data_IF_672370544989
#
_entry.id   IF_672370544989
#
_cell.length_a   1.000
_cell.length_b   1.000
_cell.length_c   1.000
_cell.angle_alpha   90.00
_cell.angle_beta   90.00
_cell.angle_gamma   90.00
#
_symmetry.space_group_name_H-M   'P 1'
#
loop_
_entity.id
_entity.type
_entity.pdbx_description
1 polymer ?
#
# COMPACT_ATOMS: atom_id res chain seq x y z
N UNK A 1 -1.71 17.58 53.38
CA UNK A 1 -1.89 17.38 52.05
C UNK A 1 -1.02 17.43 51.54
N UNK A 2 -1.08 15.79 50.59
CA UNK A 2 -0.29 15.04 49.34
C UNK A 2 -0.84 15.88 48.02
N UNK A 3 0.25 16.48 47.23
CA UNK A 3 -0.28 16.91 45.82
C UNK A 3 -0.82 16.09 45.49
N UNK A 4 -1.64 15.93 44.55
CA UNK A 4 -1.79 14.87 43.41
C UNK A 4 -0.74 14.87 42.39
N UNK A 5 -0.29 13.88 41.94
CA UNK A 5 0.28 13.29 41.13
C UNK A 5 -0.40 13.86 39.58
N UNK A 6 0.58 14.60 39.17
CA UNK A 6 -0.12 15.09 37.90
C UNK A 6 -0.43 14.53 36.60
N UNK A 7 -1.31 14.13 35.62
CA UNK A 7 -1.79 13.37 34.61
C UNK A 7 -0.58 12.94 33.87
N UNK A 8 0.24 11.84 33.89
CA UNK A 8 0.91 11.14 33.25
C UNK A 8 0.19 11.51 31.39
N UNK A 9 0.52 11.92 30.77
CA UNK A 9 -0.11 11.95 29.34
C UNK A 9 0.37 10.66 29.16
N UNK A 10 -0.66 9.67 28.84
CA UNK A 10 -0.09 8.50 28.51
C UNK A 10 0.16 8.82 26.45
N UNK A 11 0.96 7.85 25.78
CA UNK A 11 1.29 8.40 24.49
C UNK A 11 -0.38 7.93 24.22
N UNK A 12 -0.88 9.61 23.14
CA UNK A 12 -2.08 8.76 22.33
C UNK A 12 -1.86 7.62 21.82
N UNK A 13 -2.50 6.77 22.06
CA UNK A 13 -2.48 5.38 21.53
C UNK A 13 -2.87 5.05 20.31
N UNK A 14 -2.61 6.27 19.23
CA UNK A 14 -3.32 6.55 17.74
C UNK A 14 -2.19 5.87 16.96
N UNK A 15 -2.40 4.88 16.33
CA UNK A 15 -1.35 3.99 15.40
C UNK A 15 -1.77 5.35 14.13
N UNK A 16 -0.71 5.57 13.33
CA UNK A 16 -0.96 6.89 12.42
C UNK A 16 -0.77 5.56 11.28
N UNK A 17 -1.56 5.89 9.97
CA UNK A 17 -1.77 5.18 9.10
C UNK A 17 -1.05 6.14 7.87
N UNK A 18 -0.16 5.78 6.65
CA UNK A 18 -0.03 6.68 5.90
C UNK A 18 -0.77 6.00 4.66
N UNK A 19 -1.68 6.04 3.68
CA UNK A 19 -2.22 5.46 2.54
C UNK A 19 -1.61 6.05 1.28
N UNK A 20 -1.21 4.98 0.63
CA UNK A 20 -1.15 5.11 -0.55
C UNK A 20 -1.65 4.17 -2.14
N UNK A 21 -2.78 4.84 -2.62
CA UNK A 21 -3.50 3.82 -3.82
C UNK A 21 -2.36 2.98 -4.62
N UNK A 22 -2.52 2.25 -4.73
CA UNK A 22 -1.80 1.02 -5.82
C UNK A 22 -2.34 0.74 -6.93
N UNK A 23 -2.28 0.97 -8.44
CA UNK A 23 -3.18 0.81 -9.52
C UNK A 23 -2.29 0.07 -10.41
N UNK A 24 -3.31 -1.43 -10.09
CA UNK A 24 -2.76 -2.69 -11.00
C UNK A 24 -3.06 -2.22 -12.61
N UNK A 25 -2.00 -2.33 -13.65
CA UNK A 25 -1.67 -1.31 -14.76
C UNK A 25 -1.33 -2.91 -15.86
N UNK A 26 -2.25 -2.49 -16.77
CA UNK A 26 -1.57 -3.82 -18.31
C UNK A 26 -1.32 -2.43 -19.03
N UNK A 27 -0.38 -2.87 -20.19
CA UNK A 27 -0.99 -2.39 -21.88
C UNK A 27 -1.48 -2.29 -22.45
N UNK A 28 -2.05 -1.59 -23.36
CA UNK A 28 -2.77 -1.87 -24.69
C UNK A 28 -2.29 -3.28 -25.13
N UNK A 29 -0.95 -3.14 -25.74
CA UNK A 29 -0.83 -4.73 -26.40
C UNK A 29 -0.34 -5.67 -25.51
N UNK A 30 -0.64 -5.96 -24.28
CA UNK A 30 -0.53 -6.56 -23.21
C UNK A 30 -1.11 -6.74 -22.15
N UNK A 31 -2.09 -7.94 -22.25
CA UNK A 31 -3.27 -7.63 -21.04
C UNK A 31 -2.41 -8.41 -19.91
N UNK A 32 -1.53 -8.89 -19.92
CA UNK A 32 -0.99 -9.14 -18.75
C UNK A 32 -0.45 -7.94 -17.61
N UNK A 33 -0.58 -8.40 -16.28
CA UNK A 33 -0.60 -7.54 -15.81
C UNK A 33 1.48 -7.36 -15.59
N UNK A 34 1.93 -5.98 -15.51
CA UNK A 34 3.01 -5.55 -15.61
C UNK A 34 3.94 -5.36 -14.07
N UNK A 35 2.74 -4.34 -14.29
CA UNK A 35 3.47 -3.51 -13.14
C UNK A 35 1.70 -2.43 -12.40
N UNK A 36 2.59 -1.98 -10.97
CA UNK A 36 1.56 -1.03 -10.64
C UNK A 36 1.91 0.57 -10.38
N UNK A 37 0.96 1.25 -10.61
CA UNK A 37 1.62 2.62 -10.28
C UNK A 37 0.79 3.34 -8.77
N UNK A 38 1.49 3.87 -8.30
CA UNK A 38 1.38 4.36 -7.18
C UNK A 38 1.22 5.45 -6.68
N UNK A 39 0.10 6.24 -6.13
CA UNK A 39 -0.03 7.93 -6.08
C UNK A 39 -0.64 8.10 -4.45
N UNK A 40 -0.26 8.81 -4.02
CA UNK A 40 -0.84 9.89 -2.49
C UNK A 40 -1.59 10.45 -3.00
N UNK A 41 -2.75 10.32 -2.03
CA UNK A 41 -3.97 11.32 -2.63
C UNK A 41 -3.97 12.51 -1.40
N UNK A 42 -3.52 13.71 -1.69
CA UNK A 42 -3.59 14.95 -0.59
C UNK A 42 -4.14 16.21 -1.52
N UNK A 43 -5.68 16.52 -0.26
CA UNK A 43 -5.85 17.51 -1.08
C UNK A 43 -7.54 16.86 -2.21
N UNK A 44 -7.53 15.73 -2.66
CA UNK A 44 -8.09 15.44 -3.33
C UNK A 44 -7.32 15.14 -5.20
N UNK A 45 -5.75 15.61 -4.62
CA UNK A 45 -4.81 15.79 -5.89
C UNK A 45 -4.18 14.18 -5.90
N UNK A 46 -4.15 13.36 -7.18
CA UNK A 46 -3.35 12.02 -7.17
C UNK A 46 -2.13 12.45 -7.32
N UNK A 47 -1.13 12.39 -6.65
CA UNK A 47 0.43 12.72 -6.65
C UNK A 47 0.67 11.21 -6.91
N UNK A 48 1.54 11.05 -8.18
CA UNK A 48 2.72 9.68 -8.03
C UNK A 48 3.43 9.95 -7.66
N UNK A 49 3.88 8.81 -7.33
CA UNK A 49 4.51 8.31 -5.73
C UNK A 49 5.79 7.07 -6.53
N UNK A 50 6.83 7.42 -6.68
CA UNK A 50 8.01 5.86 -7.23
C UNK A 50 7.40 4.97 -6.64
N UNK A 51 7.73 3.69 -7.20
CA UNK A 51 7.58 2.32 -6.20
C UNK A 51 8.79 2.36 -5.43
N UNK A 52 9.85 3.21 -5.18
CA UNK A 52 11.16 2.87 -4.40
C UNK A 52 10.73 4.21 -3.13
N UNK A 53 10.06 5.12 -3.53
CA UNK A 53 9.67 6.81 -2.42
C UNK A 53 8.45 6.31 -1.69
N UNK A 54 8.10 4.91 -1.49
CA UNK A 54 6.70 4.98 -0.52
C UNK A 54 7.12 4.86 1.15
N UNK A 55 7.04 6.00 1.73
CA UNK A 55 7.50 5.91 3.22
C UNK A 55 6.44 6.18 4.20
N UNK A 56 6.30 5.98 5.07
CA UNK A 56 5.61 6.41 6.43
C UNK A 56 6.05 7.57 7.31
N UNK A 57 5.61 8.76 5.66
CA UNK A 57 5.45 10.46 6.24
C UNK A 57 4.41 10.44 7.19
N UNK A 58 4.82 11.81 7.49
CA UNK A 58 3.72 12.35 8.99
C UNK A 58 3.94 11.80 9.87
N UNK A 59 4.82 10.81 10.80
CA UNK A 59 4.74 10.17 12.13
C UNK A 59 4.05 9.13 11.86
N UNK A 60 3.57 8.42 10.29
CA UNK A 60 2.83 7.35 10.73
C UNK A 60 3.81 6.14 11.42
N UNK A 61 2.92 4.89 11.54
CA UNK A 61 3.61 3.47 11.95
C UNK A 61 3.83 2.09 11.01
N UNK A 62 2.82 2.74 10.43
CA UNK A 62 2.20 1.95 8.99
C UNK A 62 1.95 2.04 7.97
N UNK A 63 1.71 1.69 7.01
CA UNK A 63 1.43 2.21 5.81
C UNK A 63 0.64 1.39 5.02
N UNK A 64 -0.65 1.70 4.98
CA UNK A 64 -2.07 1.08 3.63
C UNK A 64 -1.63 1.63 2.27
N UNK A 65 -1.56 0.35 1.66
CA UNK A 65 -1.63 -0.02 0.28
C UNK A 65 -3.04 -0.21 -0.40
N UNK A 66 -3.48 -0.09 -0.68
CA UNK A 66 -5.21 0.71 -1.50
C UNK A 66 -5.07 0.41 -2.60
N UNK A 67 -6.21 -0.40 -3.05
CA UNK A 67 -6.49 -0.39 -4.28
C UNK A 67 -7.79 0.21 -4.82
N UNK A 68 -7.81 1.11 -5.35
CA UNK A 68 -9.00 1.94 -6.19
C UNK A 68 -9.84 1.17 -6.66
N UNK A 69 -11.26 1.75 -6.66
CA UNK A 69 -11.81 1.09 -8.07
C UNK A 69 -11.30 2.08 -9.33
N UNK A 70 -11.53 1.16 -10.40
CA UNK A 70 -11.12 1.88 -11.88
C UNK A 70 -12.03 2.98 -12.05
N UNK A 71 -12.98 3.11 -11.49
CA UNK A 71 -14.44 4.27 -11.66
C UNK A 71 -13.56 5.70 -10.62
N UNK A 72 -12.53 5.33 -9.69
CA UNK A 72 -12.27 6.22 -8.82
C UNK A 72 -11.04 7.12 -9.42
N UNK A 73 -10.30 6.72 -10.52
CA UNK A 73 -9.51 7.16 -11.22
C UNK A 73 -9.91 8.49 -11.96
N UNK A 74 -8.98 9.71 -12.51
CA UNK A 74 -8.76 10.68 -12.54
C UNK A 74 -8.90 10.16 -14.03
N UNK A 75 -9.88 11.08 -15.05
CA UNK A 75 -9.75 10.90 -16.35
C UNK A 75 -7.91 11.28 -16.72
N UNK A 76 -7.09 10.50 -17.86
CA UNK A 76 -6.11 10.90 -18.10
C UNK A 76 -5.08 10.80 -17.30
N UNK A 77 -5.37 10.24 -15.72
CA UNK A 77 -4.07 10.07 -14.79
C UNK A 77 -3.30 9.21 -15.34
N UNK A 78 -3.25 7.63 -16.15
CA UNK A 78 -2.67 6.90 -16.19
C UNK A 78 -1.86 7.02 -17.67
N UNK A 79 -2.18 8.23 -18.75
CA UNK A 79 -1.12 8.38 -19.96
C UNK A 79 -1.88 7.01 -20.68
N UNK A 80 -0.99 6.46 -20.87
CA UNK A 80 -1.20 5.74 -21.93
C UNK A 80 -1.66 3.95 -21.66
N UNK A 81 -1.07 3.69 -20.46
CA UNK A 81 -1.52 2.67 -19.88
C UNK A 81 -3.25 2.77 -19.10
N UNK A 82 -3.91 1.68 -18.81
CA UNK A 82 -4.89 0.97 -18.23
C UNK A 82 -5.08 -0.03 -17.30
N UNK A 83 -6.00 0.72 -16.54
CA UNK A 83 -6.31 -0.08 -15.33
C UNK A 83 -6.45 -1.27 -15.39
N UNK A 84 -5.84 -2.28 -14.70
CA UNK A 84 -6.50 -3.71 -14.86
C UNK A 84 -7.85 -4.04 -13.66
N UNK A 85 -8.51 -4.48 -14.77
CA UNK A 85 -10.35 -4.27 -14.47
C UNK A 85 -10.32 -5.56 -13.76
N UNK A 86 -9.14 -6.22 -14.26
CA UNK A 86 -9.23 -8.29 -13.84
C UNK A 86 -8.46 -8.25 -12.82
N UNK A 87 -7.28 -7.87 -12.32
CA UNK A 87 -6.61 -7.74 -10.95
C UNK A 87 -6.83 -7.29 -9.89
N UNK A 88 -7.24 -8.04 -8.96
CA UNK A 88 -7.51 -7.69 -7.82
C UNK A 88 -6.70 -7.68 -6.18
N UNK A 89 -6.26 -7.03 -5.73
CA UNK A 89 -5.45 -6.87 -4.43
C UNK A 89 -5.66 -8.06 -3.60
N UNK A 90 -5.02 -9.00 -3.44
CA UNK A 90 -4.92 -10.19 -2.95
C UNK A 90 -4.43 -10.37 -1.19
N UNK A 91 -3.09 -10.05 -1.42
CA UNK A 91 -2.10 -10.26 -0.52
C UNK A 91 -0.64 -9.40 -0.14
N UNK A 92 0.15 -9.18 0.81
CA UNK A 92 1.27 -8.78 0.75
C UNK A 92 2.41 -9.45 1.20
N UNK A 93 4.05 -10.19 0.79
CA UNK A 93 4.60 -10.61 1.59
C UNK A 93 5.82 -9.34 1.54
N UNK A 94 6.41 -8.72 2.70
CA UNK A 94 7.11 -8.10 2.77
C UNK A 94 8.04 -8.50 3.87
N UNK A 95 9.89 -7.92 3.51
CA UNK A 95 10.85 -8.36 4.01
C UNK A 95 12.13 -6.94 4.82
N UNK A 96 12.07 -6.87 5.76
CA UNK A 96 12.78 -5.81 6.36
C UNK A 96 14.32 -5.95 5.96
N UNK A 97 15.26 -5.05 4.82
CA UNK A 97 16.31 -5.25 4.46
C UNK A 97 17.35 -5.05 5.11
N UNK A 98 17.08 -3.61 6.02
CA UNK A 98 18.25 -3.40 6.87
C UNK A 98 18.88 -3.49 7.51
N UNK A 99 17.24 -3.94 8.77
CA UNK A 99 18.26 -4.62 10.03
C UNK A 99 16.74 -5.50 10.59
N UNK A 100 17.31 -6.65 11.15
CA UNK A 100 16.11 -7.79 11.46
C UNK A 100 15.65 -6.97 12.63
N UNK A 101 14.34 -6.55 12.24
CA UNK A 101 13.18 -5.96 13.16
C UNK A 101 12.13 -6.51 13.82
N UNK A 102 12.00 -8.28 13.30
CA UNK A 102 11.17 -8.86 13.95
C UNK A 102 9.92 -8.49 13.71
N UNK A 103 9.76 -7.92 12.39
CA UNK A 103 8.09 -7.15 11.76
C UNK A 103 7.52 -8.72 11.04
N UNK A 104 6.15 -8.91 11.06
CA UNK A 104 5.50 -10.03 10.37
C UNK A 104 6.38 -9.53 8.85
N UNK A 105 5.90 -10.60 8.11
CA UNK A 105 6.22 -10.74 6.40
C UNK A 105 5.23 -11.41 5.81
N UNK A 106 4.02 -11.28 6.33
CA UNK A 106 2.85 -11.87 5.73
C UNK A 106 1.41 -11.43 5.87
N UNK A 107 1.29 -10.89 4.58
CA UNK A 107 -0.36 -9.52 4.81
C UNK A 107 -1.41 -9.98 4.09
N UNK A 108 -2.55 -10.45 4.85
CA UNK A 108 -3.68 -10.76 3.31
C UNK A 108 -4.38 -9.40 3.12
N UNK A 109 -4.78 -9.12 2.26
CA UNK A 109 -5.51 -7.95 2.01
C UNK A 109 -7.01 -8.29 2.96
N UNK A 110 -7.63 -7.00 3.28
CA UNK A 110 -8.68 -6.91 3.92
C UNK A 110 -9.51 -5.74 3.00
N UNK A 111 -10.44 -5.45 2.98
CA UNK A 111 -12.07 -4.77 2.58
C UNK A 111 -12.44 -4.17 3.08
N UNK A 112 -11.88 -2.55 3.04
CA UNK A 112 -13.14 -0.96 3.45
C UNK A 112 -13.33 -0.73 2.28
N UNK A 113 -15.45 -0.36 2.27
CA UNK A 113 -15.93 0.51 1.61
C UNK A 113 -16.19 -0.52 0.05
N UNK A 114 -15.06 -1.71 -0.18
CA UNK A 114 -15.28 -2.52 -1.26
C UNK A 114 -13.95 -1.96 -2.14
N UNK A 115 -12.79 -1.86 -0.98
CA UNK A 115 -11.58 -1.39 -1.74
C UNK A 115 -10.59 -2.28 -1.07
N UNK A 116 -9.68 -3.13 -1.82
CA UNK A 116 -9.07 -4.32 -0.85
C UNK A 116 -7.63 -3.34 -0.40
N UNK A 117 -7.04 -3.69 0.44
CA UNK A 117 -6.01 -3.00 0.96
C UNK A 117 -5.11 -4.12 2.49
N UNK A 118 -3.80 -4.03 1.64
CA UNK A 118 -2.86 -4.34 2.97
C UNK A 118 -2.48 -3.01 4.15
N UNK A 119 -2.12 -3.28 5.31
CA UNK A 119 -1.96 -2.40 6.14
C UNK A 119 -0.40 -3.20 6.76
N UNK A 120 0.71 -2.72 6.86
CA UNK A 120 2.17 -2.99 6.94
C UNK A 120 3.07 -2.07 7.81
N UNK A 121 3.34 -2.57 9.45
CA UNK A 121 3.85 -2.05 10.03
C UNK A 121 5.43 -2.02 9.10
N UNK A 122 5.98 -0.18 9.00
CA UNK A 122 7.34 -0.27 9.24
C UNK A 122 8.10 0.41 10.27
N UNK A 123 9.26 -0.12 10.42
CA UNK A 123 9.89 0.51 12.06
C UNK A 123 11.01 1.52 11.04
N UNK A 124 10.72 2.40 12.13
CA UNK A 124 11.98 3.65 11.83
C UNK A 124 12.99 3.68 11.53
N UNK A 125 13.79 4.05 10.49
CA UNK A 125 14.85 3.95 9.78
C UNK A 125 15.29 2.56 8.98
N UNK A 126 14.11 2.02 9.04
CA UNK A 126 14.04 0.49 8.06
C UNK A 126 13.50 0.83 6.78
N UNK A 127 13.75 -0.48 5.73
CA UNK A 127 13.59 -0.67 4.95
C UNK A 127 12.78 -1.68 4.47
N UNK A 128 11.54 -1.85 3.92
CA UNK A 128 11.02 -3.05 3.76
C UNK A 128 10.74 -3.38 1.90
N UNK A 129 11.49 -4.21 1.62
CA UNK A 129 11.05 -5.06 0.56
C UNK A 129 9.50 -5.70 0.10
N UNK A 130 8.68 -5.55 -1.20
CA UNK A 130 7.77 -6.20 -0.79
C UNK A 130 7.04 -6.57 -2.08
N UNK A 131 6.03 -7.44 -1.96
CA UNK A 131 5.85 -8.05 -3.29
C UNK A 131 4.37 -8.40 -2.87
N UNK A 132 3.76 -7.81 -3.94
CA UNK A 132 2.00 -7.59 -3.82
C UNK A 132 1.66 -8.47 -4.67
N UNK A 133 0.87 -9.38 -4.15
CA UNK A 133 0.14 -10.26 -5.07
C UNK A 133 -1.52 -10.12 -5.43
N UNK A 134 -1.69 -10.09 -6.50
CA UNK A 134 -2.72 -9.99 -7.32
C UNK A 134 -4.09 -11.29 -7.81
N UNK A 135 -4.96 -11.25 -7.20
CA UNK A 135 -5.62 -12.51 -7.93
C UNK A 135 -6.05 -11.77 -9.10
N UNK A 136 -6.33 -12.66 -10.34
CA UNK A 136 -6.90 -12.20 -11.64
C UNK A 136 -7.85 -12.86 -11.79
N UNK A 137 -8.54 -12.82 -12.70
CA UNK A 137 -10.23 -13.13 -12.68
C UNK A 137 -10.48 -12.74 -14.57
N UNK A 138 -11.63 -13.90 -14.74
CA UNK A 138 -11.92 -12.98 -16.00
C UNK A 138 -13.59 -13.49 -15.86
N UNK A 139 -14.27 -12.70 -15.66
CA UNK A 139 -15.53 -13.31 -14.95
C UNK A 139 -15.69 -13.99 -13.70
N UNK A 140 -16.00 -14.84 -13.80
CA UNK A 140 -16.23 -15.32 -12.16
C UNK A 140 -15.08 -16.35 -11.96
N UNK A 141 -14.02 -16.83 -13.45
CA UNK A 141 -13.21 -17.69 -13.01
C UNK A 141 -11.60 -17.01 -12.76
N UNK A 142 -10.96 -17.98 -11.68
CA UNK A 142 -10.15 -17.55 -11.26
C UNK A 142 -8.68 -18.00 -12.44
N UNK A 143 -8.06 -16.76 -12.71
CA UNK A 143 -7.02 -17.37 -13.91
C UNK A 143 -5.35 -17.45 -12.99
N UNK A 144 -5.21 -16.63 -12.39
CA UNK A 144 -4.15 -17.12 -11.56
C UNK A 144 -3.74 -16.21 -10.35
N UNK A 145 -2.49 -16.14 -9.84
CA UNK A 145 -2.01 -15.00 -9.24
C UNK A 145 -0.75 -14.39 -9.89
N UNK A 146 -0.79 -13.03 -9.69
CA UNK A 146 0.13 -12.13 -10.36
C UNK A 146 1.08 -11.56 -9.30
N UNK A 147 2.58 -11.78 -9.03
CA UNK A 147 3.01 -11.07 -8.43
C UNK A 147 4.01 -10.01 -8.99
N UNK A 148 3.76 -8.59 -7.87
CA UNK A 148 4.50 -7.28 -8.12
C UNK A 148 5.97 -7.62 -8.33
N UNK A 149 6.81 -7.10 -8.74
CA UNK A 149 8.30 -7.21 -8.68
C UNK A 149 8.76 -6.18 -7.31
N UNK A 150 8.01 -4.74 -6.98
CA UNK A 150 8.42 -3.89 -6.89
C UNK A 150 7.23 -3.36 -5.52
N UNK A 151 7.03 -2.82 -4.60
CA UNK A 151 7.59 -1.75 -4.02
C UNK A 151 8.66 -2.16 -2.75
N UNK A 152 9.23 -0.59 -2.84
CA UNK A 152 10.23 -0.28 -1.26
C UNK A 152 9.48 0.33 -0.13
N UNK A 153 9.46 0.29 0.76
CA UNK A 153 8.42 1.10 1.74
C UNK A 153 9.88 1.75 2.77
N UNK A 154 9.89 2.74 3.27
CA UNK A 154 11.13 3.77 4.07
C UNK A 154 10.38 4.02 5.22
N UNK A 155 11.24 3.58 6.21
CA UNK A 155 10.27 3.99 7.75
C UNK A 155 11.18 5.23 8.05
N UNK A 156 10.88 6.52 7.98
CA UNK A 156 11.24 7.81 8.05
C UNK A 156 11.83 7.71 9.84
N UNK A 157 12.42 8.51 9.68
CA UNK A 157 13.35 8.95 11.31
C UNK A 157 12.35 9.50 11.95
#
# INVERSE_FOLDING_TARGET
MTPDPAPSAAPDGSFRTITYSVVPLVTPDDAVMQRCAYFHIQDQVWQPVAPQDLTTAYGSDFVCLEQPRGRDLPDGLLGPERYDHEATLFAAVAKTLTTSKGLPNTFLASELDGRPRVVMPVAPGSTRGVILLFVRHRGDQVLGLVPTRDPEIKGTL
#
